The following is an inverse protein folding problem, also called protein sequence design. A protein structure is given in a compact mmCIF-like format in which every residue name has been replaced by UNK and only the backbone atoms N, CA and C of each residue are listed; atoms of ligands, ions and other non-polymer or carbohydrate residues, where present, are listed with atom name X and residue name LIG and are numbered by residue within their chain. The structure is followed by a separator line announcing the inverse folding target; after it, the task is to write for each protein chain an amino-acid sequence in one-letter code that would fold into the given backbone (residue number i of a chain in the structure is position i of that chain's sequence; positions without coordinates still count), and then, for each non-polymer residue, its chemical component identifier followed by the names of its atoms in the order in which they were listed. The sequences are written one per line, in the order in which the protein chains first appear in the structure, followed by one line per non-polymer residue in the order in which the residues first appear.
data_IF_018243952675
#
_entry.id   IF_018243952675
#
_cell.length_a   1.000
_cell.length_b   1.000
_cell.length_c   1.000
_cell.angle_alpha   90.00
_cell.angle_beta   90.00
_cell.angle_gamma   90.00
#
_symmetry.space_group_name_H-M   'P 1'
#
loop_
_entity.id
_entity.type
_entity.pdbx_description
1 polymer ?
#
# COMPACT_ATOMS: atom_id res chain seq x y z
N UNK A 1 18.62 -39.73 11.82
CA UNK A 1 19.93 -39.98 13.36
C UNK A 1 20.83 -39.07 12.75
N UNK A 2 21.70 -38.62 14.66
CA UNK A 2 22.73 -38.25 14.10
C UNK A 2 24.14 -39.23 13.73
N UNK A 3 24.83 -38.58 13.29
CA UNK A 3 26.03 -39.52 12.32
C UNK A 3 26.77 -39.91 13.36
N UNK A 4 26.73 -41.85 13.78
CA UNK A 4 27.38 -42.47 14.32
C UNK A 4 29.28 -42.38 15.16
N UNK A 5 29.61 -41.52 13.57
CA UNK A 5 30.88 -41.02 13.94
C UNK A 5 31.64 -39.61 14.46
N UNK A 6 30.50 -39.41 14.79
CA UNK A 6 31.13 -38.24 15.37
C UNK A 6 31.96 -38.22 16.44
N UNK A 7 32.74 -37.59 16.81
CA UNK A 7 34.01 -38.05 17.85
C UNK A 7 33.49 -37.69 19.33
N UNK A 8 33.62 -38.35 20.76
CA UNK A 8 33.26 -38.10 21.84
C UNK A 8 33.57 -36.26 21.76
N UNK A 9 33.05 -35.87 22.77
CA UNK A 9 33.12 -34.40 23.00
C UNK A 9 34.53 -34.65 23.82
N UNK A 10 35.18 -33.21 23.68
CA UNK A 10 36.40 -33.53 24.38
C UNK A 10 36.09 -33.40 26.26
N UNK A 11 36.61 -34.36 26.86
CA UNK A 11 36.26 -34.98 28.00
C UNK A 11 37.00 -34.17 29.03
N UNK A 12 37.16 -32.97 28.99
CA UNK A 12 38.14 -32.19 29.51
C UNK A 12 37.46 -30.66 29.45
N UNK A 13 36.04 -30.45 29.37
CA UNK A 13 35.69 -29.10 29.59
C UNK A 13 36.22 -28.46 30.62
N UNK A 14 37.45 -28.00 31.10
CA UNK A 14 37.15 -26.92 32.31
C UNK A 14 36.03 -26.52 33.00
N UNK A 15 35.94 -26.36 33.88
CA UNK A 15 34.49 -26.07 34.46
C UNK A 15 34.86 -24.72 34.29
N UNK A 16 34.31 -24.50 33.17
CA UNK A 16 33.98 -22.74 32.85
C UNK A 16 34.08 -21.82 34.36
N UNK A 17 34.59 -21.06 34.41
CA UNK A 17 34.87 -19.93 35.67
C UNK A 17 33.65 -19.84 35.73
N UNK A 18 33.19 -19.56 36.78
CA UNK A 18 31.35 -18.98 37.86
C UNK A 18 31.68 -17.55 37.54
N UNK A 19 31.51 -17.31 36.26
CA UNK A 19 31.64 -15.64 35.91
C UNK A 19 30.37 -15.00 36.73
N UNK A 20 30.56 -14.43 37.54
CA UNK A 20 29.28 -13.90 38.35
C UNK A 20 28.65 -12.85 37.59
N UNK A 21 27.60 -13.29 36.96
CA UNK A 21 26.80 -12.11 36.31
C UNK A 21 26.68 -10.99 36.70
N UNK A 22 26.47 -9.67 36.25
CA UNK A 22 25.55 -8.74 36.84
C UNK A 22 24.42 -8.97 36.99
N UNK A 23 23.69 -8.46 38.31
CA UNK A 23 22.11 -8.98 38.87
C UNK A 23 21.48 -8.33 37.53
N UNK A 24 21.95 -7.20 37.11
CA UNK A 24 20.79 -7.25 35.44
C UNK A 24 20.56 -8.19 34.56
N UNK A 25 21.10 -9.58 34.71
CA UNK A 25 21.23 -10.47 33.84
C UNK A 25 20.40 -11.90 34.67
N UNK A 26 20.04 -11.82 35.89
CA UNK A 26 18.91 -11.93 36.97
C UNK A 26 17.70 -11.23 36.75
N UNK A 27 17.32 -10.25 36.72
CA UNK A 27 16.18 -9.05 36.78
C UNK A 27 15.53 -9.56 35.41
N UNK A 28 14.28 -9.73 35.84
CA UNK A 28 13.04 -9.66 34.55
C UNK A 28 13.45 -8.53 33.95
N UNK A 29 13.06 -8.13 32.51
CA UNK A 29 13.05 -6.85 31.71
C UNK A 29 11.97 -6.11 32.40
N UNK A 30 11.65 -4.55 32.89
CA UNK A 30 10.69 -3.83 33.35
C UNK A 30 9.90 -3.95 32.15
N UNK A 31 8.41 -4.09 32.14
CA UNK A 31 7.68 -4.65 31.71
C UNK A 31 6.72 -2.99 30.33
N UNK A 32 7.54 -3.25 29.60
CA UNK A 32 7.28 -2.17 28.16
C UNK A 32 5.83 -2.08 27.98
N UNK A 33 5.19 -0.89 28.00
CA UNK A 33 3.82 -1.11 27.43
C UNK A 33 4.21 -0.98 25.75
N UNK A 34 3.33 -1.54 25.22
CA UNK A 34 3.64 -1.24 23.72
C UNK A 34 2.74 -0.32 23.30
N UNK A 35 3.15 0.34 22.72
CA UNK A 35 2.12 1.58 21.98
C UNK A 35 1.54 0.96 21.33
N UNK A 36 0.36 1.36 20.75
CA UNK A 36 -0.83 0.59 20.22
C UNK A 36 -0.15 0.64 18.75
N UNK A 37 -0.95 -0.57 18.15
CA UNK A 37 -0.30 -0.68 16.86
C UNK A 37 -0.63 0.29 15.69
N UNK A 38 0.17 0.74 14.76
CA UNK A 38 0.18 1.57 13.89
C UNK A 38 -1.45 1.23 12.72
N UNK A 39 -2.39 2.58 12.41
CA UNK A 39 -3.36 2.26 11.60
C UNK A 39 -3.18 2.04 9.99
N UNK A 40 -3.73 1.12 9.53
CA UNK A 40 -3.87 1.49 8.18
C UNK A 40 -4.53 2.69 7.84
N UNK A 41 -4.05 3.18 6.62
CA UNK A 41 -4.82 3.95 6.31
C UNK A 41 -6.28 3.86 5.49
N UNK A 42 -5.93 2.63 4.78
CA UNK A 42 -7.40 1.64 4.61
C UNK A 42 -8.31 1.15 5.36
N UNK A 43 -8.05 1.16 6.63
CA UNK A 43 -8.74 0.88 7.59
C UNK A 43 -9.44 2.06 8.77
N UNK A 44 -9.41 2.89 8.06
CA UNK A 44 -10.15 4.19 8.62
C UNK A 44 -11.70 4.24 8.53
N UNK A 45 -12.39 2.90 8.58
CA UNK A 45 -13.54 2.88 8.45
C UNK A 45 -14.63 3.59 7.46
N UNK A 46 -15.92 3.69 7.02
CA UNK A 46 -16.28 4.00 6.26
C UNK A 46 -16.90 3.23 4.40
N UNK A 47 -17.84 3.70 3.59
CA UNK A 47 -17.57 2.50 2.42
C UNK A 47 -16.89 2.73 1.79
N UNK A 48 -16.01 1.92 1.09
CA UNK A 48 -15.37 2.07 0.03
C UNK A 48 -15.57 1.68 -1.41
N UNK A 49 -16.41 1.39 -1.72
CA UNK A 49 -17.81 1.11 -3.19
C UNK A 49 -18.81 1.94 -3.10
N UNK A 50 -19.41 1.94 -4.31
CA UNK A 50 -20.54 2.59 -4.41
C UNK A 50 -21.61 1.61 -4.52
N UNK A 51 -22.84 1.67 -4.28
CA UNK A 51 -24.35 0.89 -3.47
C UNK A 51 -24.24 0.00 -5.36
N UNK A 52 -24.80 -0.68 -5.43
CA UNK A 52 -24.68 -1.66 -6.71
C UNK A 52 -23.23 -2.89 -7.37
N UNK A 53 -22.31 -2.03 -6.47
CA UNK A 53 -20.98 -2.56 -7.19
C UNK A 53 -20.93 -3.81 -6.82
N UNK A 54 -21.17 -4.58 -5.94
CA UNK A 54 -21.02 -6.37 -5.09
C UNK A 54 -22.27 -6.88 -6.09
N UNK A 55 -22.90 -6.04 -7.12
CA UNK A 55 -24.00 -7.28 -7.93
C UNK A 55 -23.37 -7.24 -9.21
N UNK A 56 -22.16 -6.63 -9.21
CA UNK A 56 -21.34 -7.21 -10.68
C UNK A 56 -20.11 -7.94 -11.03
N UNK A 57 -19.94 -8.22 -9.44
CA UNK A 57 -18.64 -9.46 -9.21
C UNK A 57 -19.06 -10.12 -8.08
N UNK A 58 -18.73 -11.16 -7.43
CA UNK A 58 -18.22 -11.54 -6.20
C UNK A 58 -17.04 -10.94 -5.81
N UNK A 59 -17.25 -10.97 -3.97
CA UNK A 59 -16.03 -10.22 -3.24
C UNK A 59 -14.72 -10.59 -3.31
N UNK A 60 -15.12 -11.70 -3.41
CA UNK A 60 -13.58 -12.45 -3.71
C UNK A 60 -12.98 -12.23 -5.15
N UNK A 61 -13.40 -12.39 -5.90
CA UNK A 61 -12.95 -12.34 -7.39
C UNK A 61 -12.73 -10.63 -7.75
N UNK A 62 -13.49 -10.29 -6.89
CA UNK A 62 -12.97 -8.94 -7.01
C UNK A 62 -12.14 -8.25 -6.49
N UNK A 63 -11.28 -8.49 -5.66
CA UNK A 63 -10.26 -8.63 -4.82
C UNK A 63 -9.22 -9.17 -5.11
N UNK A 64 -9.34 -10.18 -5.76
CA UNK A 64 -8.24 -11.02 -6.55
C UNK A 64 -7.85 -10.33 -7.57
N UNK A 65 -9.05 -9.65 -8.61
CA UNK A 65 -8.69 -8.90 -10.00
C UNK A 65 -7.96 -7.47 -9.59
N UNK A 66 -8.35 -7.25 -8.28
CA UNK A 66 -7.94 -5.54 -7.95
C UNK A 66 -6.19 -5.78 -7.45
N UNK A 67 -6.17 -6.97 -6.61
CA UNK A 67 -4.37 -7.60 -6.73
C UNK A 67 -3.70 -7.99 -7.45
N UNK A 68 -4.35 -8.45 -8.52
CA UNK A 68 -3.77 -9.37 -10.00
C UNK A 68 -3.03 -7.36 -10.69
N UNK A 69 -4.56 -6.29 -10.83
CA UNK A 69 -4.15 -5.84 -11.51
C UNK A 69 -3.35 -4.90 -10.43
N UNK A 70 -3.40 -4.32 -9.32
CA UNK A 70 -1.84 -3.84 -8.99
C UNK A 70 -0.74 -4.29 -9.05
N UNK A 71 -0.32 -5.76 -8.70
CA UNK A 71 0.94 -5.92 -9.55
C UNK A 71 1.59 -5.74 -10.66
N UNK A 72 0.58 -5.69 -11.87
CA UNK A 72 1.00 -5.40 -13.16
C UNK A 72 0.81 -4.01 -12.66
N UNK A 73 0.19 -3.23 -12.41
CA UNK A 73 0.53 -1.29 -12.98
C UNK A 73 1.68 -1.32 -11.67
N UNK A 74 2.26 -2.08 -10.80
CA UNK A 74 3.20 -1.43 -10.03
C UNK A 74 4.68 -2.17 -10.88
N UNK A 75 4.76 -3.16 -11.59
CA UNK A 75 6.07 -4.21 -12.10
C UNK A 75 6.04 -3.62 -14.21
N UNK A 76 4.86 -3.81 -14.37
CA UNK A 76 5.09 -3.43 -15.85
C UNK A 76 5.39 -2.33 -16.22
N UNK A 77 6.02 -1.01 -15.50
CA UNK A 77 6.47 0.11 -16.22
C UNK A 77 8.07 0.01 -15.96
N UNK A 78 8.74 -0.84 -15.12
CA UNK A 78 9.72 -0.90 -15.38
C UNK A 78 10.45 -1.61 -16.23
N UNK A 79 9.09 -2.46 -17.15
CA UNK A 79 10.06 -3.61 -18.37
C UNK A 79 9.26 -2.35 -19.85
N UNK A 80 10.25 -2.72 -20.64
CA UNK A 80 9.34 -2.09 -22.43
C UNK A 80 8.18 -2.72 -22.64
N UNK A 81 7.39 -2.04 -23.25
CA UNK A 81 5.67 -2.30 -23.66
C UNK A 81 5.42 -4.13 -24.38
N UNK A 82 6.70 -3.86 -24.63
CA UNK A 82 6.36 -5.33 -25.72
C UNK A 82 7.13 -6.45 -24.86
N UNK A 83 7.67 -6.26 -24.05
CA UNK A 83 7.17 -7.26 -22.75
C UNK A 83 6.43 -7.61 -22.20
N UNK A 84 5.59 -6.70 -22.10
CA UNK A 84 4.83 -6.62 -20.96
C UNK A 84 3.60 -8.14 -20.77
N UNK A 85 3.10 -8.75 -21.67
CA UNK A 85 2.99 -10.26 -22.20
C UNK A 85 3.46 -11.23 -21.05
N UNK A 86 4.58 -11.22 -21.59
CA UNK A 86 5.18 -12.57 -20.60
C UNK A 86 5.76 -11.97 -19.33
N UNK A 87 5.70 -10.70 -19.03
CA UNK A 87 5.89 -10.24 -17.46
C UNK A 87 4.45 -10.32 -16.87
N UNK A 88 3.21 -10.33 -17.54
CA UNK A 88 2.12 -10.29 -16.59
C UNK A 88 1.88 -12.18 -16.41
N UNK A 89 2.27 -13.22 -17.77
CA UNK A 89 1.74 -14.31 -17.32
C UNK A 89 3.06 -14.51 -16.28
N UNK A 90 4.38 -14.79 -16.05
CA UNK A 90 5.36 -14.58 -14.77
C UNK A 90 4.52 -14.00 -13.94
N UNK A 91 4.27 -13.27 -13.34
CA UNK A 91 3.72 -12.49 -12.14
C UNK A 91 2.36 -13.47 -11.82
N UNK A 92 1.61 -13.63 -12.25
CA UNK A 92 0.20 -13.77 -12.44
C UNK A 92 -0.05 -15.59 -12.17
N UNK A 93 0.93 -15.91 -12.75
CA UNK A 93 0.87 -17.82 -12.88
C UNK A 93 0.89 -18.40 -11.40
N UNK A 94 2.17 -17.73 -10.85
CA UNK A 94 2.95 -18.52 -9.58
C UNK A 94 2.12 -17.78 -8.41
N UNK A 95 1.22 -16.48 -8.25
CA UNK A 95 1.12 -15.54 -7.44
C UNK A 95 -0.28 -16.55 -6.28
N UNK A 96 -0.63 -15.67 -5.12
CA UNK A 96 -1.52 -16.10 -4.02
C UNK A 96 -3.16 -16.14 -4.95
N UNK A 97 -2.85 -15.11 -5.48
CA UNK A 97 -4.03 -14.76 -7.04
C UNK A 97 -4.10 -14.72 -7.79
N UNK A 98 -3.67 -15.86 -8.00
CA UNK A 98 -2.79 -16.91 -9.80
C UNK A 98 -3.95 -16.45 -10.91
N UNK A 99 -3.72 -16.39 -11.70
CA UNK A 99 -4.13 -16.33 -13.09
C UNK A 99 -3.84 -17.48 -14.10
N UNK A 100 -4.56 -17.61 -14.88
CA UNK A 100 -4.65 -18.71 -15.76
C UNK A 100 -4.45 -17.64 -17.05
N UNK A 101 -3.82 -18.21 -18.11
CA UNK A 101 -3.78 -17.61 -19.37
C UNK A 101 -4.80 -16.71 -20.29
N UNK A 102 -6.39 -17.25 -20.10
CA UNK A 102 -7.08 -16.86 -20.66
C UNK A 102 -8.08 -15.45 -19.36
N UNK A 103 -7.46 -15.49 -17.68
CA UNK A 103 -7.70 -14.66 -17.06
C UNK A 103 -6.58 -13.72 -17.03
N UNK A 104 -5.45 -13.61 -17.39
CA UNK A 104 -4.28 -12.69 -17.39
C UNK A 104 -4.64 -11.61 -18.70
N UNK A 105 -4.60 -11.78 -19.74
CA UNK A 105 -5.42 -11.22 -20.60
C UNK A 105 -6.16 -9.76 -20.58
N UNK A 106 -7.41 -9.98 -20.52
CA UNK A 106 -8.09 -8.55 -19.70
C UNK A 106 -7.57 -8.10 -18.38
N UNK A 107 -6.60 -8.51 -17.65
CA UNK A 107 -5.94 -7.74 -16.51
C UNK A 107 -5.02 -7.08 -16.94
N UNK A 108 -4.23 -7.52 -17.69
CA UNK A 108 -3.16 -6.92 -18.52
C UNK A 108 -3.76 -6.30 -19.50
N UNK A 109 -4.81 -6.12 -20.58
CA UNK A 109 -5.49 -4.79 -21.37
C UNK A 109 -5.97 -3.56 -20.50
N UNK A 110 -6.45 -3.86 -19.41
CA UNK A 110 -6.74 -2.66 -19.00
C UNK A 110 -5.46 -2.26 -17.90
N UNK A 111 -4.44 -2.76 -17.44
CA UNK A 111 -3.10 -2.46 -16.98
C UNK A 111 -2.35 -1.46 -17.83
N UNK A 112 -2.53 -2.17 -19.38
CA UNK A 112 -2.03 -1.40 -20.33
C UNK A 112 -2.60 0.23 -20.25
N UNK A 113 -4.09 -0.19 -20.48
CA UNK A 113 -4.85 1.48 -21.09
C UNK A 113 -4.63 2.22 -19.73
N UNK A 114 -4.23 2.05 -18.66
CA UNK A 114 -4.03 3.04 -17.37
C UNK A 114 -2.40 3.29 -17.81
N UNK A 115 -1.89 2.41 -17.93
CA UNK A 115 -0.09 3.05 -18.16
C UNK A 115 0.38 3.57 -18.87
N UNK A 116 -0.41 3.44 -20.46
CA UNK A 116 -0.47 4.24 -21.61
C UNK A 116 -1.24 5.77 -21.72
N UNK A 117 -2.01 5.83 -20.59
CA UNK A 117 -2.75 7.44 -20.36
C UNK A 117 -1.46 8.32 -20.24
N UNK A 118 -2.00 9.27 -21.63
CA UNK A 118 -1.00 10.74 -21.64
C UNK A 118 -1.45 11.10 -20.25
N UNK A 119 -2.10 11.11 -19.07
CA UNK A 119 -2.47 11.87 -17.56
C UNK A 119 -1.29 11.10 -16.78
N UNK A 120 -1.25 9.85 -16.95
CA UNK A 120 -0.20 9.07 -16.17
C UNK A 120 1.31 9.20 -16.41
N UNK A 121 1.78 9.98 -17.25
CA UNK A 121 2.64 10.18 -17.70
C UNK A 121 4.05 10.69 -16.93
N UNK A 122 3.34 12.04 -16.48
CA UNK A 122 3.59 12.53 -15.76
C UNK A 122 4.76 11.49 -14.39
N UNK A 123 3.21 10.67 -13.83
CA UNK A 123 3.58 9.89 -12.70
C UNK A 123 4.63 8.45 -12.78
N UNK A 124 4.78 8.20 -14.48
CA UNK A 124 5.73 7.21 -14.76
C UNK A 124 7.39 7.59 -15.36
N UNK A 125 7.63 9.17 -14.98
CA UNK A 125 8.82 9.40 -15.28
C UNK A 125 9.71 9.04 -14.48
N UNK A 126 11.13 9.34 -15.34
CA UNK A 126 11.88 9.06 -14.25
C UNK A 126 12.27 9.93 -12.99
N UNK A 127 12.27 9.44 -11.41
CA UNK A 127 12.52 10.32 -10.56
C UNK A 127 10.90 10.38 -9.51
N UNK A 128 9.93 9.75 -10.67
CA UNK A 128 8.83 9.31 -9.92
C UNK A 128 9.13 7.76 -8.81
N UNK A 129 8.07 7.97 -7.63
CA UNK A 129 8.34 6.61 -6.91
C UNK A 129 6.86 6.05 -7.19
N UNK A 130 7.50 4.54 -6.65
CA UNK A 130 6.27 4.01 -6.66
C UNK A 130 6.53 2.89 -5.33
N UNK A 131 5.44 2.74 -4.92
CA UNK A 131 4.61 1.83 -3.98
C UNK A 131 5.60 2.28 -2.65
N UNK A 132 5.10 3.69 -2.07
CA UNK A 132 6.04 4.34 -1.10
C UNK A 132 5.37 4.12 0.44
N UNK A 133 5.87 3.84 1.30
CA UNK A 133 5.82 3.20 2.43
C UNK A 133 5.93 4.63 2.44
N UNK A 134 4.91 4.89 3.90
CA UNK A 134 4.78 5.59 5.10
C UNK A 134 4.37 5.76 6.27
N UNK A 135 5.16 6.61 7.35
CA UNK A 135 4.90 6.12 8.54
C UNK A 135 4.15 7.77 8.82
N UNK A 136 3.41 7.94 9.81
CA UNK A 136 3.29 9.00 9.97
C UNK A 136 2.48 9.37 11.43
N UNK A 137 2.30 10.24 12.56
CA UNK A 137 1.71 10.42 14.24
C UNK A 137 0.58 11.72 13.19
N UNK A 138 -0.56 11.19 13.24
CA UNK A 138 -1.52 11.88 12.70
C UNK A 138 -2.33 12.75 14.07
N UNK A 139 -2.17 13.95 14.28
CA UNK A 139 -2.53 14.64 15.43
C UNK A 139 -4.70 14.59 15.23
N UNK A 140 -4.86 14.26 13.91
CA UNK A 140 -6.08 14.64 13.68
C UNK A 140 -7.04 13.07 14.17
N UNK A 141 -6.28 12.28 14.46
CA UNK A 141 -6.33 10.83 14.67
C UNK A 141 -5.98 10.33 16.15
N UNK A 142 -5.91 11.71 16.84
CA UNK A 142 -5.45 11.15 18.60
C UNK A 142 -4.61 11.10 18.99
N UNK A 143 -3.62 11.69 17.96
CA UNK A 143 -2.14 10.86 18.32
C UNK A 143 -1.77 9.43 17.81
N UNK A 144 -2.49 8.61 17.01
CA UNK A 144 -2.10 7.53 16.69
C UNK A 144 -1.59 8.12 14.70
N UNK A 145 -0.19 6.46 15.16
CA UNK A 145 0.79 6.08 14.09
C UNK A 145 -0.34 5.58 13.11
N UNK A 146 -0.38 6.26 11.79
CA UNK A 146 -0.50 5.51 10.44
C UNK A 146 0.78 5.02 9.74
N UNK A 147 0.60 3.79 9.00
CA UNK A 147 1.12 2.95 8.33
C UNK A 147 0.18 2.64 7.31
N UNK A 148 0.86 2.84 5.64
CA UNK A 148 0.43 2.60 4.69
C UNK A 148 1.40 2.76 3.40
N UNK A 149 0.81 2.95 2.35
CA UNK A 149 1.35 2.72 1.14
C UNK A 149 0.92 3.84 -0.14
N UNK A 150 1.63 4.10 -0.45
CA UNK A 150 1.12 5.13 -2.18
C UNK A 150 1.78 4.22 -3.50
N UNK A 151 0.89 4.16 -4.10
CA UNK A 151 1.24 3.56 -5.41
C UNK A 151 2.26 4.40 -5.84
N UNK A 152 1.86 5.58 -6.74
CA UNK A 152 2.72 6.15 -6.84
C UNK A 152 2.43 7.76 -6.34
N UNK A 153 3.87 8.57 -6.17
CA UNK A 153 4.36 9.16 -5.60
C UNK A 153 5.53 10.54 -6.80
N UNK A 154 5.16 11.92 -6.83
CA UNK A 154 5.62 12.57 -7.81
C UNK A 154 5.97 13.80 -6.81
N UNK A 155 7.54 13.94 -6.70
CA UNK A 155 7.81 14.80 -5.61
C UNK A 155 9.13 16.16 -6.50
N UNK A 156 8.17 17.32 -6.58
CA UNK A 156 8.97 18.60 -7.22
C UNK A 156 9.39 19.47 -5.75
N UNK A 157 10.38 20.33 -6.20
CA UNK A 157 10.47 21.78 -5.14
C UNK A 157 9.43 22.22 -4.74
N UNK A 158 8.01 22.51 -5.36
CA UNK A 158 6.80 22.99 -5.12
C UNK A 158 5.54 22.39 -4.68
N UNK A 159 5.66 20.97 -4.80
CA UNK A 159 4.33 20.13 -4.70
C UNK A 159 4.87 18.54 -4.38
N UNK A 160 4.18 18.16 -3.85
CA UNK A 160 4.06 16.48 -3.89
C UNK A 160 2.96 16.15 -4.15
N UNK A 161 2.58 15.12 -5.61
CA UNK A 161 1.34 14.36 -6.07
C UNK A 161 1.93 13.31 -5.64
N UNK A 162 0.35 12.58 -4.97
CA UNK A 162 0.26 11.26 -4.59
C UNK A 162 -0.83 10.15 -5.60
N UNK A 163 -1.12 9.73 -5.78
CA UNK A 163 -1.75 8.76 -6.64
C UNK A 163 -2.01 7.26 -6.23
N UNK A 164 -2.77 7.15 -6.15
CA UNK A 164 -3.28 5.61 -5.51
C UNK A 164 -4.33 4.90 -6.48
N UNK A 165 -4.23 3.40 -7.20
CA UNK A 165 -5.33 3.19 -8.13
C UNK A 165 -6.54 2.55 -7.30
N UNK A 166 -7.22 2.60 -7.95
CA UNK A 166 -9.00 2.15 -7.50
C UNK A 166 -9.29 1.41 -8.85
N UNK A 167 -9.79 -0.21 -8.44
CA UNK A 167 -9.86 -1.07 -9.48
C UNK A 167 -11.72 -1.28 -9.20
N UNK A 168 -12.31 -0.21 -8.54
CA UNK A 168 -13.59 -0.26 -8.05
C UNK A 168 -14.53 -0.88 -9.89
N UNK A 169 -15.68 -1.25 -9.56
CA UNK A 169 -16.51 -1.10 -10.89
C UNK A 169 -16.84 -0.25 -11.10
N UNK A 170 -17.82 0.51 -10.30
CA UNK A 170 -18.31 1.35 -10.59
C UNK A 170 -18.03 2.82 -9.74
N UNK A 171 -17.34 3.56 -10.80
CA UNK A 171 -16.51 4.90 -11.00
C UNK A 171 -17.53 6.21 -10.47
N UNK A 172 -17.08 6.89 -9.23
CA UNK A 172 -17.92 7.84 -8.90
C UNK A 172 -18.00 9.30 -10.04
N UNK A 173 -19.06 9.85 -10.63
CA UNK A 173 -18.53 10.44 -11.81
C UNK A 173 -17.89 11.90 -11.00
N UNK A 174 -17.98 12.01 -9.75
CA UNK A 174 -17.14 13.15 -9.11
C UNK A 174 -16.86 13.08 -8.40
N UNK A 175 -15.51 14.03 -7.66
CA UNK A 175 -15.12 14.26 -6.61
C UNK A 175 -15.85 13.75 -5.26
N UNK A 176 -16.88 14.77 -5.40
CA UNK A 176 -18.08 14.79 -4.19
C UNK A 176 -18.51 13.16 -3.72
N UNK A 177 -18.51 12.77 -4.42
CA UNK A 177 -19.45 11.22 -4.87
C UNK A 177 -18.65 10.03 -4.53
N UNK A 178 -16.95 10.48 -4.17
CA UNK A 178 -16.31 9.20 -3.70
C UNK A 178 -16.83 8.57 -2.62
N UNK A 179 -16.44 7.44 -2.40
CA UNK A 179 -16.99 6.46 -1.03
C UNK A 179 -15.59 7.25 0.17
N UNK A 180 -16.58 7.29 1.17
CA UNK A 180 -15.85 7.84 2.45
C UNK A 180 -15.17 7.32 3.06
N UNK A 181 -15.01 5.60 3.19
CA UNK A 181 -13.75 5.06 3.34
C UNK A 181 -12.42 5.34 2.53
N UNK A 182 -12.24 5.20 0.77
CA UNK A 182 -11.46 5.84 0.08
C UNK A 182 -11.11 7.34 0.66
N UNK A 183 -12.02 8.21 0.57
CA UNK A 183 -11.70 9.66 1.44
C UNK A 183 -11.32 9.82 2.57
N UNK A 184 -10.89 8.69 3.15
CA UNK A 184 -10.34 8.68 4.51
C UNK A 184 -8.95 8.24 3.95
N UNK A 185 -8.79 7.18 3.77
CA UNK A 185 -7.67 6.97 3.41
C UNK A 185 -6.63 8.00 2.66
N UNK A 186 -7.33 8.49 1.46
CA UNK A 186 -6.81 9.58 0.74
C UNK A 186 -6.22 11.16 1.60
N UNK A 187 -7.09 11.15 2.49
CA UNK A 187 -6.86 12.30 3.68
C UNK A 187 -5.93 12.35 4.30
N UNK A 188 -5.41 10.44 5.16
CA UNK A 188 -4.51 10.45 5.92
C UNK A 188 -3.08 10.40 5.20
N UNK A 189 -3.01 10.26 3.69
CA UNK A 189 -2.18 10.42 3.04
C UNK A 189 -1.65 11.96 2.97
N UNK A 190 -2.64 12.38 2.39
CA UNK A 190 -2.56 13.99 2.41
C UNK A 190 -2.10 14.66 3.89
N UNK A 191 -2.33 14.27 4.85
CA UNK A 191 -1.70 14.38 6.13
C UNK A 191 -0.52 14.33 6.53
N UNK A 192 0.10 13.05 6.24
CA UNK A 192 1.44 12.74 6.35
C UNK A 192 2.12 13.17 5.33
N UNK A 193 1.83 13.24 4.16
CA UNK A 193 2.92 14.01 3.18
C UNK A 193 2.86 15.82 3.41
N UNK A 194 1.45 15.94 4.49
CA UNK A 194 1.81 17.15 4.57
C UNK A 194 3.29 17.89 5.89
N UNK A 195 3.17 16.55 6.61
CA UNK A 195 4.22 16.46 7.15
C UNK A 195 5.61 16.10 7.13
N UNK A 196 5.44 15.09 6.04
CA UNK A 196 6.89 15.06 5.46
C UNK A 196 7.26 15.68 4.86
N UNK A 197 7.17 16.64 4.33
CA UNK A 197 7.28 17.34 2.96
C UNK A 197 6.75 18.83 3.52
N UNK A 198 7.41 19.89 4.09
CA UNK A 198 6.66 20.97 4.81
C UNK A 198 6.94 21.93 3.91
N UNK A 199 6.17 22.80 3.54
CA UNK A 199 5.88 24.14 2.63
C UNK A 199 5.84 23.76 1.26
N UNK A 200 5.85 22.42 0.72
CA UNK A 200 4.59 21.70 -0.56
C UNK A 200 3.73 22.00 -0.47
N UNK A 201 3.16 22.31 -1.56
CA UNK A 201 1.67 21.34 -2.28
C UNK A 201 1.52 20.54 -2.10
N UNK A 202 0.66 19.82 -1.01
CA UNK A 202 0.35 18.39 -1.26
C UNK A 202 -1.40 18.17 -2.03
N UNK A 203 -0.96 17.59 -3.65
CA UNK A 203 -2.10 17.12 -4.57
C UNK A 203 -2.51 15.59 -3.90
N UNK A 204 -3.51 15.68 -4.32
CA UNK A 204 -4.07 13.80 -4.08
C UNK A 204 -4.96 13.28 -5.44
N UNK A 205 -4.71 12.27 -5.82
CA UNK A 205 -5.41 11.81 -7.14
C UNK A 205 -5.58 10.26 -6.79
N UNK A 206 -6.75 10.13 -7.27
CA UNK A 206 -7.09 8.71 -7.49
C UNK A 206 -6.66 8.16 -9.35
N UNK A 207 -6.68 7.27 -9.74
CA UNK A 207 -7.31 6.81 -11.21
C UNK A 207 -8.23 5.43 -11.20
N UNK A 208 -9.14 5.68 -11.63
CA UNK A 208 -9.75 4.79 -11.85
C UNK A 208 -9.34 4.07 -12.39
N UNK A 209 -9.46 2.53 -12.17
CA UNK A 209 -8.64 1.67 -13.52
C UNK A 209 -9.99 1.00 -14.64
N UNK A 210 -11.41 1.13 -14.15
CA UNK A 210 -12.45 0.76 -14.94
C UNK A 210 -12.68 1.60 -16.54
N UNK A 211 -12.43 2.89 -15.80
CA UNK A 211 -12.70 4.07 -16.91
C UNK A 211 -11.35 5.15 -17.74
N UNK A 212 -10.58 4.37 -16.79
CA UNK A 212 -9.28 5.14 -16.82
C UNK A 212 -9.10 6.85 -16.82
N UNK A 213 -10.10 7.26 -16.01
CA UNK A 213 -10.08 8.41 -14.93
C UNK A 213 -9.04 8.52 -14.22
N UNK A 214 -8.13 9.58 -14.41
CA UNK A 214 -7.49 10.22 -13.56
C UNK A 214 -8.30 11.85 -12.26
N UNK A 215 -8.71 11.47 -11.25
CA UNK A 215 -9.63 12.52 -10.53
C UNK A 215 -8.58 13.21 -9.45
N UNK A 216 -8.61 14.22 -9.58
CA UNK A 216 -7.98 15.14 -8.21
C UNK A 216 -8.95 15.47 -7.01
N UNK A 217 -8.68 14.90 -5.97
CA UNK A 217 -9.06 15.29 -5.06
C UNK A 217 -9.09 16.73 -4.24
N UNK A 218 -10.78 17.60 -4.40
CA UNK A 218 -10.24 18.42 -3.23
C UNK A 218 -9.78 18.50 -1.82
N UNK A 219 -8.90 19.84 -1.65
CA UNK A 219 -8.31 19.69 -0.30
C UNK A 219 -9.37 20.15 0.71
N UNK A 220 -10.60 20.68 0.77
CA UNK A 220 -11.68 20.32 1.69
C UNK A 220 -12.38 19.83 1.95
N UNK A 221 -12.62 18.59 1.22
CA UNK A 221 -13.06 17.26 0.63
C UNK A 221 -12.51 16.34 2.43
N UNK A 222 -10.91 16.31 1.72
CA UNK A 222 -10.07 15.14 2.09
C UNK A 222 -9.62 15.86 3.75
N UNK A 223 -9.92 16.86 3.94
CA UNK A 223 -9.93 17.77 5.39
C UNK A 223 -11.10 17.40 6.26
N UNK A 224 -12.20 17.40 5.42
CA UNK A 224 -13.79 17.07 6.58
C UNK A 224 -14.10 15.48 6.58
N UNK A 225 -13.10 14.84 5.45
CA UNK A 225 -13.17 12.96 5.73
C UNK A 225 -12.25 12.77 6.77
N UNK A 226 -11.21 13.68 6.54
CA UNK A 226 -10.06 12.96 8.20
C UNK A 226 -10.64 13.27 9.43
N UNK A 227 -11.19 14.85 9.53
CA UNK A 227 -11.92 15.09 10.65
C UNK A 227 -12.79 14.26 11.51
N UNK A 228 -13.63 13.39 10.36
CA UNK A 228 -14.78 13.00 10.69
C UNK A 228 -14.44 11.44 10.99
N UNK A 229 -12.84 11.03 10.82
CA UNK A 229 -12.33 9.84 11.09
C UNK A 229 -12.61 9.25 12.43
N UNK A 230 -13.15 8.12 12.96
CA UNK A 230 -13.18 7.97 14.48
C UNK A 230 -12.52 6.57 14.05
N UNK A 231 -10.76 6.92 14.76
CA UNK A 231 -9.94 6.21 14.72
C UNK A 231 -10.69 5.11 16.19
N UNK A 232 -11.26 3.98 15.69
CA UNK A 232 -11.75 2.53 16.96
C UNK A 232 -10.13 1.96 16.47
#
# INVERSE_FOLDING_TARGET
AWPEDAPPPPQDMAAAPDLALPDWCHRPPPEVSRAPGALAPSDLGGAKALPGEGALMDEQSAMRRGSQLHLLLEHLPLWPEDRWPGIAETLLVNGPDGADSAETEPVLAEARRVLTLDAMAPFLAPGTLAEVELTAELEALGGRTIHGTIDRLLVTPERVCALDYKSNAVVPPSPEEVPLGILRQMAAYRAALGQIYPGRRVEIFILWTANQSLMALPCAQLDAALRTTTAS
#
